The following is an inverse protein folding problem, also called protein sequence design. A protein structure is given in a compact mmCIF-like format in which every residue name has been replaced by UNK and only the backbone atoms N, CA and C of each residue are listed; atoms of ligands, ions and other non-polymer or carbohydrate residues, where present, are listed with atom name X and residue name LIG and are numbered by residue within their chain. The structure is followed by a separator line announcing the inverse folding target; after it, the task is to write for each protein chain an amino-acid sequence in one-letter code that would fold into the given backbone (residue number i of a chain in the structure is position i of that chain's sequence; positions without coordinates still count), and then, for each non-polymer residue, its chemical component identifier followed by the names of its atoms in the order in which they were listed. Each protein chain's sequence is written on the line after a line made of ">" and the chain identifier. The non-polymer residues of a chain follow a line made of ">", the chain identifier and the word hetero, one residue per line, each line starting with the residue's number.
data_IF_620794130134
#
_entry.id   IF_620794130134
#
_cell.length_a   1.000
_cell.length_b   1.000
_cell.length_c   1.000
_cell.angle_alpha   90.00
_cell.angle_beta   90.00
_cell.angle_gamma   90.00
#
_symmetry.space_group_name_H-M   'P 1'
#
loop_
_entity.id
_entity.type
_entity.pdbx_description
1 polymer ?
#
# COMPACT_ATOMS: atom_id res chain seq x y z
N UNK A 1 -11.79 2.47 -0.59
CA UNK A 1 -10.38 1.68 -0.75
C UNK A 1 -9.55 2.43 -0.54
N UNK A 2 -8.87 3.49 -1.52
CA UNK A 2 -7.91 4.31 -1.36
C UNK A 2 -7.24 4.88 -0.21
N UNK A 3 -8.35 5.57 0.81
CA UNK A 3 -8.40 6.35 1.72
C UNK A 3 -8.21 5.23 2.81
N UNK A 4 -8.77 4.03 2.73
CA UNK A 4 -8.11 3.23 3.38
C UNK A 4 -6.66 2.47 3.75
N UNK A 5 -6.26 2.43 2.19
CA UNK A 5 -5.01 2.26 2.00
C UNK A 5 -3.90 2.89 2.28
N UNK A 6 -4.07 4.27 2.56
CA UNK A 6 -3.36 5.38 2.64
C UNK A 6 -3.31 5.79 4.19
N UNK A 7 -4.32 5.14 5.16
CA UNK A 7 -4.60 5.25 6.59
C UNK A 7 -3.35 3.55 7.13
N UNK A 8 -3.57 2.71 6.42
CA UNK A 8 -3.11 1.12 6.77
C UNK A 8 -2.00 1.97 6.60
N UNK A 9 -1.44 2.23 5.40
CA UNK A 9 -0.12 2.50 5.04
C UNK A 9 0.85 3.33 6.17
N UNK A 10 -0.23 4.73 6.60
CA UNK A 10 0.43 5.64 7.41
C UNK A 10 0.41 4.80 8.64
N UNK A 11 -0.05 3.98 9.32
CA UNK A 11 -0.49 3.13 10.60
C UNK A 11 0.83 2.16 10.22
N UNK A 12 0.94 1.49 9.61
CA UNK A 12 2.24 0.35 9.33
C UNK A 12 3.58 1.30 9.34
N UNK A 13 3.91 2.57 8.94
CA UNK A 13 4.92 3.37 8.62
C UNK A 13 5.05 4.64 9.41
N UNK A 14 3.96 4.61 10.78
CA UNK A 14 4.20 5.45 11.64
C UNK A 14 4.40 6.97 11.44
N UNK A 15 3.57 7.69 9.56
CA UNK A 15 3.99 8.58 9.47
C UNK A 15 2.12 9.22 9.16
N UNK A 16 2.41 10.65 8.97
CA UNK A 16 0.71 11.04 8.74
C UNK A 16 0.51 10.45 7.37
N UNK A 17 -1.04 10.13 7.26
CA UNK A 17 -1.62 9.68 6.31
C UNK A 17 -1.81 10.64 5.40
N UNK A 18 -1.60 12.32 4.87
CA UNK A 18 -1.46 13.08 3.99
C UNK A 18 -0.05 13.17 3.66
N UNK A 19 1.19 12.88 3.93
CA UNK A 19 2.03 12.72 3.36
C UNK A 19 2.47 11.00 2.77
N UNK A 20 1.14 10.11 3.01
CA UNK A 20 1.38 8.55 1.83
C UNK A 20 0.45 9.09 1.19
N UNK A 21 0.80 8.58 -0.51
CA UNK A 21 0.23 8.55 -1.11
C UNK A 21 0.13 7.34 -2.33
N UNK A 22 -1.08 6.82 -2.53
CA UNK A 22 -1.30 5.24 -3.19
C UNK A 22 -2.32 4.62 -3.80
N UNK A 23 -2.36 4.42 -4.63
CA UNK A 23 -3.77 3.86 -5.24
C UNK A 23 -4.09 2.64 -5.80
N UNK A 24 -5.33 1.99 -5.39
CA UNK A 24 -5.35 0.94 -5.77
C UNK A 24 -6.26 1.54 -7.25
N UNK A 25 -6.33 0.38 -7.89
CA UNK A 25 -7.32 0.20 -8.71
C UNK A 25 -8.20 -1.50 -8.87
N UNK A 26 -8.93 -1.32 -10.28
CA UNK A 26 -9.58 -2.69 -10.54
C UNK A 26 -10.85 -2.05 -9.80
N UNK A 27 -11.56 -3.26 -9.76
CA UNK A 27 -12.98 -3.44 -9.39
C UNK A 27 -13.02 -3.87 -7.42
N UNK A 28 -13.96 -2.69 -7.17
CA UNK A 28 -13.84 -3.14 -5.41
C UNK A 28 -14.52 -4.16 -5.42
N UNK A 29 -13.22 -4.99 -4.30
CA UNK A 29 -13.12 -6.23 -4.02
C UNK A 29 -11.58 -7.13 -4.01
N UNK A 30 -12.13 -8.31 -4.49
CA UNK A 30 -10.40 -9.29 -4.74
C UNK A 30 -10.45 -8.85 -5.45
N UNK A 31 -10.72 -8.63 -6.77
CA UNK A 31 -10.36 -8.23 -8.10
C UNK A 31 -9.43 -6.87 -7.93
N UNK A 32 -9.39 -6.09 -7.04
CA UNK A 32 -8.31 -4.87 -6.95
C UNK A 32 -7.07 -5.05 -6.77
N UNK A 33 -6.22 -4.01 -6.94
CA UNK A 33 -4.60 -3.99 -7.48
C UNK A 33 -4.70 -2.33 -6.73
N UNK A 34 -3.43 -3.14 -5.31
CA UNK A 34 -2.87 -1.59 -4.97
C UNK A 34 -1.40 -1.54 -6.27
N UNK A 35 -1.07 -0.34 -6.11
CA UNK A 35 -0.54 0.02 -7.33
C UNK A 35 1.17 0.39 -6.27
N UNK A 36 1.77 -0.69 -5.86
CA UNK A 36 3.00 -0.48 -5.00
C UNK A 36 4.06 0.15 -5.44
N UNK A 37 3.91 0.05 -7.04
CA UNK A 37 5.35 1.21 -7.62
C UNK A 37 5.10 2.57 -7.55
N UNK A 38 3.67 3.07 -7.63
CA UNK A 38 3.17 4.22 -7.19
C UNK A 38 3.41 5.09 -5.92
N UNK A 39 3.80 3.97 -4.85
CA UNK A 39 3.49 4.10 -3.34
C UNK A 39 4.90 5.18 -3.50
N UNK A 40 4.37 6.51 -2.66
CA UNK A 40 4.93 7.73 -2.38
C UNK A 40 4.85 8.25 -1.06
N UNK A 41 5.87 8.22 -0.24
CA UNK A 41 5.93 8.47 1.14
C UNK A 41 6.60 10.00 1.31
N UNK A 42 6.42 11.01 1.90
CA UNK A 42 6.87 12.22 2.06
C UNK A 42 7.34 12.45 0.53
N UNK A 43 7.78 12.14 -0.30
CA UNK A 43 8.29 12.31 -1.50
C UNK A 43 9.34 11.35 -1.95
N UNK A 44 9.31 10.38 -1.23
CA UNK A 44 10.48 9.34 -1.49
C UNK A 44 9.14 7.81 -2.05
N UNK A 45 9.67 7.18 -2.92
CA UNK A 45 8.82 5.89 -3.92
C UNK A 45 9.42 5.13 -2.85
N UNK A 46 8.16 4.16 -2.45
CA UNK A 46 8.71 3.23 -1.31
C UNK A 46 9.47 1.85 -1.90
N UNK A 47 9.42 2.02 -3.86
CA UNK A 47 10.09 0.83 -4.34
C UNK A 47 11.36 1.01 -4.13
N UNK A 48 12.05 2.84 -3.87
CA UNK A 48 13.54 2.43 -3.28
C UNK A 48 13.75 2.58 -2.59
N UNK A 49 13.06 2.67 -1.35
CA UNK A 49 13.64 2.15 0.04
C UNK A 49 12.89 0.35 0.10
N UNK A 50 12.23 -0.38 -0.24
CA UNK A 50 12.21 -1.84 -0.76
C UNK A 50 11.39 -1.68 -1.80
N UNK A 51 12.52 -2.79 -2.79
CA UNK A 51 12.32 -3.09 -3.80
C UNK A 51 11.79 -4.13 -4.50
N UNK A 52 11.78 -5.23 -3.48
CA UNK A 52 10.80 -6.23 -3.70
C UNK A 52 9.02 -6.06 -2.71
N UNK A 53 9.05 -4.83 -2.55
CA UNK A 53 7.44 -4.25 -1.97
C UNK A 53 6.41 -4.78 -2.69
N UNK A 54 5.11 -5.54 -2.33
CA UNK A 54 4.12 -5.94 -2.95
C UNK A 54 4.70 -7.15 -3.59
N UNK A 55 5.61 -7.90 -4.14
CA UNK A 55 5.75 -9.37 -4.11
C UNK A 55 5.84 -10.08 -3.43
N UNK A 56 5.96 -11.23 -4.06
CA UNK A 56 5.97 -12.74 -3.14
C UNK A 56 7.21 -12.95 -2.73
N UNK A 57 7.71 -12.23 -2.16
CA UNK A 57 9.29 -12.56 -2.22
C UNK A 57 9.28 -11.47 -1.19
N UNK A 58 8.63 -10.62 -0.87
CA UNK A 58 8.45 -9.48 0.40
C UNK A 58 8.29 -10.54 1.63
N UNK A 59 9.21 -10.41 2.76
CA UNK A 59 9.54 -10.92 3.95
C UNK A 59 8.38 -10.41 4.70
N UNK A 60 8.19 -8.83 4.38
CA UNK A 60 6.83 -7.87 5.43
C UNK A 60 5.44 -8.15 4.92
N UNK A 61 5.54 -8.98 3.69
CA UNK A 61 4.04 -9.32 3.22
C UNK A 61 3.26 -7.93 2.77
N UNK A 62 3.44 -7.27 2.46
CA UNK A 62 2.84 -5.68 2.56
C UNK A 62 1.24 -6.15 1.38
N UNK A 63 1.51 -6.45 0.49
CA UNK A 63 0.24 -7.12 -0.43
C UNK A 63 -0.64 -7.73 0.62
N UNK A 64 -0.33 -8.75 1.53
CA UNK A 64 -1.23 -9.56 2.60
C UNK A 64 -1.86 -8.77 3.44
N UNK A 65 -1.15 -8.02 4.01
CA UNK A 65 -1.34 -6.95 5.29
C UNK A 65 -2.12 -5.82 5.20
N UNK A 66 -1.49 -5.78 4.22
CA UNK A 66 -2.35 -4.05 3.66
C UNK A 66 -3.60 -4.24 2.85
N UNK A 67 -3.39 -4.93 1.23
CA UNK A 67 -4.53 -4.75 0.45
C UNK A 67 -5.14 -5.70 0.89
N UNK A 68 -5.34 -6.85 1.46
CA UNK A 68 -6.22 -7.85 2.13
C UNK A 68 -6.91 -6.72 2.96
N UNK A 69 -6.46 -6.03 4.21
CA UNK A 69 -7.17 -5.37 4.96
C UNK A 69 -8.33 -4.49 4.39
N UNK A 70 -7.47 -3.93 3.23
CA UNK A 70 -8.06 -2.82 2.73
C UNK A 70 -9.57 -3.41 1.82
N UNK A 71 -9.69 -4.56 1.04
CA UNK A 71 -10.56 -5.43 0.65
C UNK A 71 -11.66 -6.17 1.45
N UNK A 72 -10.99 -6.79 2.96
CA UNK A 72 -11.98 -7.63 3.64
C UNK A 72 -12.40 -6.39 4.79
N UNK A 73 -13.97 -6.33 5.40
CA UNK A 73 -14.53 -5.53 5.93
C UNK A 73 -13.92 -5.05 7.39
#
# INVERSE_FOLDING_TARGET
>A
MRIRFRFLLSEKLNIAPSSCHGWIIGEHGDSSVAVWSGVNVAGVTLSNVKPDIGEKTDDEHWEQDIHRKVVER
#
